data_IF_377328490582
#
_entry.id   IF_377328490582
#
_cell.length_a   1.000
_cell.length_b   1.000
_cell.length_c   1.000
_cell.angle_alpha   90.00
_cell.angle_beta   90.00
_cell.angle_gamma   90.00
#
_symmetry.space_group_name_H-M   'P 1'
#
loop_
_entity.id
_entity.type
_entity.pdbx_description
1 polymer ?
#
# COMPACT_ATOMS: atom_id res chain seq x y z
N UNK A 1 34.63 13.61 15.84
CA UNK A 1 33.95 13.60 14.34
C UNK A 1 34.93 12.96 12.96
N UNK A 2 34.71 11.55 13.02
CA UNK A 2 35.25 11.05 11.82
C UNK A 2 34.36 11.59 10.11
N UNK A 3 35.40 12.58 9.74
CA UNK A 3 34.81 12.63 8.00
C UNK A 3 35.28 11.40 7.24
N UNK A 4 34.11 10.53 7.07
CA UNK A 4 34.27 9.49 6.36
C UNK A 4 34.49 10.08 4.66
N UNK A 5 35.33 10.19 4.58
CA UNK A 5 35.93 10.19 3.10
C UNK A 5 35.11 9.33 2.15
N UNK A 6 33.84 9.87 1.46
CA UNK A 6 33.33 9.13 0.52
C UNK A 6 34.16 9.04 -0.43
N UNK A 7 34.36 7.61 -1.37
CA UNK A 7 35.10 8.10 -2.44
C UNK A 7 33.85 8.87 -3.85
N UNK A 8 34.10 10.14 -3.63
CA UNK A 8 33.65 10.75 -5.06
C UNK A 8 34.08 10.46 -6.14
N UNK A 9 33.57 9.47 -6.56
CA UNK A 9 33.74 8.52 -7.96
C UNK A 9 32.20 7.83 -8.41
N UNK A 10 32.05 8.35 -9.58
CA UNK A 10 30.87 7.50 -10.36
C UNK A 10 31.70 5.91 -10.55
N UNK A 11 32.08 5.11 -9.98
CA UNK A 11 32.31 4.08 -9.75
C UNK A 11 31.73 3.32 -8.37
N UNK A 12 31.22 3.44 -7.41
CA UNK A 12 30.60 2.83 -6.50
C UNK A 12 29.48 2.16 -7.17
N UNK A 13 29.14 0.66 -6.32
CA UNK A 13 27.97 -0.22 -6.22
C UNK A 13 27.77 -0.69 -5.08
N UNK A 14 26.58 -0.59 -4.83
CA UNK A 14 26.03 -0.87 -3.93
C UNK A 14 25.62 -2.39 -3.87
N UNK A 15 25.86 -3.06 -2.96
CA UNK A 15 24.76 -4.64 -2.71
C UNK A 15 23.82 -4.51 -1.72
N UNK A 16 22.39 -4.87 -1.76
CA UNK A 16 21.72 -5.17 -0.22
C UNK A 16 22.12 -6.73 0.07
N UNK A 17 22.40 -6.63 1.02
CA UNK A 17 22.47 -8.17 2.39
C UNK A 17 21.43 -8.07 3.52
N UNK A 18 21.02 -9.64 3.34
CA UNK A 18 19.60 -9.90 4.53
C UNK A 18 20.19 -10.99 5.12
N UNK A 19 20.45 -10.64 6.58
CA UNK A 19 20.57 -12.01 6.89
C UNK A 19 22.49 -12.37 6.44
N UNK A 20 23.23 -12.30 6.03
CA UNK A 20 24.19 -12.72 5.48
C UNK A 20 24.07 -12.94 4.03
N UNK A 21 22.88 -12.98 3.31
CA UNK A 21 22.93 -13.53 2.22
C UNK A 21 22.96 -12.12 1.46
N UNK A 22 23.26 -12.35 0.01
CA UNK A 22 23.17 -10.94 -0.81
C UNK A 22 22.07 -11.45 -1.97
N UNK A 23 21.44 -9.92 -2.01
CA UNK A 23 20.36 -9.77 -2.65
C UNK A 23 21.23 -9.63 -4.14
N UNK A 24 20.78 -10.39 -5.21
CA UNK A 24 21.31 -10.38 -6.59
C UNK A 24 21.12 -8.68 -7.24
N UNK A 25 21.92 -8.46 -7.49
CA UNK A 25 21.86 -6.58 -8.09
C UNK A 25 22.79 -5.70 -7.67
N UNK A 26 23.75 -5.34 -8.49
CA UNK A 26 24.27 -4.24 -7.94
C UNK A 26 23.53 -3.08 -8.00
N UNK A 27 23.26 -2.01 -7.07
CA UNK A 27 22.80 -0.48 -7.72
C UNK A 27 23.33 0.50 -7.82
N UNK A 28 23.82 1.18 -8.52
CA UNK A 28 24.81 2.70 -9.03
C UNK A 28 24.74 3.18 -7.65
N UNK A 29 25.32 4.30 -6.97
CA UNK A 29 25.72 5.45 -6.55
C UNK A 29 24.39 6.84 -7.19
N UNK A 30 23.92 6.97 -8.39
CA UNK A 30 23.18 7.51 -8.87
C UNK A 30 21.72 7.19 -8.54
N UNK A 31 21.31 6.08 -8.38
CA UNK A 31 20.24 5.60 -8.66
C UNK A 31 20.10 5.23 -7.10
N UNK A 32 20.59 4.89 -6.26
CA UNK A 32 20.37 4.71 -4.69
C UNK A 32 19.87 6.56 -4.31
N UNK A 33 20.77 7.51 -4.66
CA UNK A 33 20.38 8.86 -4.10
C UNK A 33 19.36 9.17 -4.03
N UNK A 34 18.54 9.07 -5.81
CA UNK A 34 17.52 9.44 -6.09
C UNK A 34 16.27 8.45 -6.07
N UNK A 35 16.17 7.20 -5.47
CA UNK A 35 15.17 6.60 -5.32
C UNK A 35 15.33 6.22 -3.83
N UNK A 36 16.24 6.15 -2.99
CA UNK A 36 16.26 5.46 -1.82
C UNK A 36 17.67 5.90 -0.78
N UNK A 37 17.67 7.39 -0.81
CA UNK A 37 18.80 7.87 0.09
C UNK A 37 19.31 7.34 1.31
N UNK A 38 18.31 7.12 1.82
CA UNK A 38 19.08 6.68 3.04
C UNK A 38 19.37 5.39 3.32
N UNK A 39 19.65 4.61 1.83
CA UNK A 39 20.26 3.09 2.12
C UNK A 39 21.88 3.58 2.28
N UNK A 40 22.21 5.08 2.28
CA UNK A 40 23.89 4.90 2.65
C UNK A 40 23.81 5.11 4.04
N UNK A 41 23.06 5.42 4.67
CA UNK A 41 23.13 5.74 6.15
C UNK A 41 23.23 4.69 6.88
N UNK A 42 23.01 3.33 6.66
CA UNK A 42 22.89 1.73 6.69
C UNK A 42 24.08 1.36 7.06
N UNK A 43 24.25 -0.16 8.27
CA UNK A 43 25.23 -0.07 8.04
C UNK A 43 25.98 -1.09 6.99
N UNK A 44 27.42 -0.85 6.90
CA UNK A 44 28.21 -0.90 5.97
C UNK A 44 29.11 -2.52 5.89
N UNK A 45 29.52 -3.58 5.20
CA UNK A 45 30.53 -3.83 5.14
C UNK A 45 31.98 -3.35 4.91
N UNK A 46 33.06 -3.75 4.95
CA UNK A 46 34.14 -3.38 4.40
C UNK A 46 34.18 -3.21 2.81
N UNK A 47 34.08 -2.45 2.38
CA UNK A 47 34.62 -2.43 0.66
C UNK A 47 35.56 -3.59 -0.12
N UNK A 48 35.36 -4.28 -0.79
CA UNK A 48 35.48 -5.25 -1.62
C UNK A 48 36.19 -4.77 -3.26
N UNK A 49 37.36 -3.90 -2.81
CA UNK A 49 37.78 -3.57 -4.40
C UNK A 49 37.80 -4.63 -5.63
N UNK A 50 37.10 -4.40 -6.42
CA UNK A 50 37.01 -5.18 -7.58
C UNK A 50 38.50 -4.88 -8.64
N UNK A 51 38.64 -6.20 -9.59
CA UNK A 51 40.46 -5.90 -10.39
C UNK A 51 40.40 -4.70 -11.69
N UNK A 52 39.07 -4.08 -11.21
CA UNK A 52 38.87 -2.99 -12.50
C UNK A 52 38.86 -1.69 -11.75
N UNK A 53 39.44 -1.30 -10.35
CA UNK A 53 38.81 -0.10 -9.67
C UNK A 53 37.31 0.15 -9.49
N UNK A 54 36.52 -0.76 -9.66
CA UNK A 54 35.30 -0.16 -8.97
C UNK A 54 35.18 -0.85 -7.41
N UNK A 55 34.52 0.26 -6.79
CA UNK A 55 34.37 -0.44 -4.99
C UNK A 55 32.60 -1.20 -5.10
N UNK A 56 32.73 -2.27 -4.60
CA UNK A 56 31.33 -2.47 -4.16
C UNK A 56 31.57 -2.51 -2.40
N UNK A 57 30.18 -1.77 -1.91
CA UNK A 57 29.94 -1.57 -0.76
C UNK A 57 28.50 -2.42 -0.44
N UNK A 58 28.83 -3.63 0.58
CA UNK A 58 27.72 -4.39 0.77
C UNK A 58 26.81 -3.78 2.05
N UNK A 59 25.91 -3.22 1.80
CA UNK A 59 25.11 -2.69 2.75
C UNK A 59 23.86 -3.75 3.71
N UNK A 60 23.96 -3.67 4.76
CA UNK A 60 23.28 -4.95 5.27
C UNK A 60 21.58 -4.41 6.16
N UNK A 61 20.79 -4.24 5.62
CA UNK A 61 19.55 -4.60 6.13
C UNK A 61 19.10 -5.14 7.50
N UNK A 62 19.28 -6.31 7.79
CA UNK A 62 19.37 -7.02 8.79
C UNK A 62 18.81 -6.37 10.25
N UNK A 63 19.52 -5.37 10.35
CA UNK A 63 19.13 -4.91 11.94
C UNK A 63 18.06 -3.81 11.07
N UNK A 64 17.81 -3.80 10.17
CA UNK A 64 16.88 -2.56 10.08
C UNK A 64 15.55 -3.43 9.72
N UNK A 65 15.61 -4.29 8.92
CA UNK A 65 14.46 -5.68 8.86
C UNK A 65 13.96 -6.42 10.19
N UNK A 66 14.99 -6.34 11.43
CA UNK A 66 14.80 -6.80 12.64
C UNK A 66 13.86 -5.79 13.44
N UNK A 67 13.92 -4.93 13.00
CA UNK A 67 13.31 -3.34 14.18
C UNK A 67 11.75 -3.34 13.45
N UNK A 68 11.38 -4.09 12.36
CA UNK A 68 9.85 -3.68 11.96
C UNK A 68 9.22 -4.86 13.24
N UNK A 69 8.46 -4.31 13.76
CA UNK A 69 7.83 -5.02 14.65
C UNK A 69 6.83 -6.03 14.22
N UNK A 70 6.59 -6.10 12.71
CA UNK A 70 5.81 -7.09 12.45
C UNK A 70 6.96 -8.66 12.13
N UNK A 71 7.55 -8.02 11.99
CA UNK A 71 8.60 -9.24 11.41
C UNK A 71 8.96 -10.35 13.20
N UNK A 72 8.53 -9.60 14.55
CA UNK A 72 8.62 -10.05 15.75
C UNK A 72 7.02 -11.08 15.73
N UNK A 73 5.98 -10.96 14.83
CA UNK A 73 4.70 -11.49 15.44
C UNK A 73 4.74 -12.87 14.60
N UNK A 74 5.34 -13.04 13.89
CA UNK A 74 5.32 -14.66 13.42
C UNK A 74 4.66 -15.10 11.91
N UNK A 75 3.77 -13.89 11.75
CA UNK A 75 2.96 -13.44 10.41
C UNK A 75 4.06 -12.99 9.40
N UNK A 76 5.25 -12.67 9.77
CA UNK A 76 5.91 -11.58 8.72
C UNK A 76 7.25 -12.54 8.48
N UNK A 77 7.54 -13.48 7.99
CA UNK A 77 9.00 -14.12 7.95
C UNK A 77 10.10 -13.36 7.30
N UNK A 78 11.41 -13.07 7.66
CA UNK A 78 12.56 -12.38 7.26
C UNK A 78 12.41 -12.98 5.72
N UNK A 79 12.40 -14.20 5.16
CA UNK A 79 11.67 -14.67 3.93
C UNK A 79 11.41 -13.37 2.67
N UNK A 80 10.32 -12.97 3.72
CA UNK A 80 9.03 -11.57 3.00
C UNK A 80 9.75 -10.64 2.14
N UNK A 81 10.62 -10.02 3.28
CA UNK A 81 11.19 -9.41 2.98
C UNK A 81 12.70 -9.26 2.14
N UNK A 82 13.06 -10.47 2.26
CA UNK A 82 14.15 -10.88 0.71
C UNK A 82 13.41 -10.76 -0.40
N UNK A 83 12.24 -11.48 -0.76
CA UNK A 83 11.22 -11.37 -2.04
C UNK A 83 11.04 -10.07 -2.17
N UNK A 84 10.69 -8.73 -1.24
CA UNK A 84 10.61 -7.55 -1.53
C UNK A 84 11.56 -7.00 -1.95
N UNK A 85 12.81 -7.43 -1.24
CA UNK A 85 14.00 -6.69 -1.64
C UNK A 85 14.35 -7.21 -3.21
N UNK A 86 14.46 -8.32 -3.64
CA UNK A 86 14.58 -8.99 -4.77
C UNK A 86 13.69 -8.12 -5.78
N UNK A 87 12.44 -7.98 -5.69
CA UNK A 87 11.95 -7.15 -6.53
C UNK A 87 12.25 -5.59 -6.74
N UNK A 88 12.32 -4.78 -5.49
CA UNK A 88 13.21 -3.76 -5.29
C UNK A 88 14.25 -3.64 -6.01
N UNK A 89 15.38 -4.16 -5.92
CA UNK A 89 16.44 -4.03 -6.85
C UNK A 89 16.18 -4.41 -8.17
N UNK A 90 15.21 -5.13 -8.53
CA UNK A 90 15.18 -5.67 -9.76
C UNK A 90 14.44 -4.41 -10.83
N UNK A 91 13.60 -3.56 -9.96
CA UNK A 91 13.20 -2.27 -10.23
C UNK A 91 13.66 -1.27 -10.58
N UNK A 92 14.87 -1.31 -9.50
CA UNK A 92 16.12 -0.20 -9.80
C UNK A 92 16.99 -0.29 -10.57
N UNK A 93 17.42 -1.86 -11.18
CA UNK A 93 18.50 -2.20 -12.29
C UNK A 93 17.82 -1.91 -13.36
N UNK A 94 16.66 -2.41 -13.70
CA UNK A 94 15.77 -2.12 -14.70
C UNK A 94 15.93 -0.24 -15.12
N UNK A 95 15.34 0.35 -14.00
CA UNK A 95 15.84 1.52 -14.44
C UNK A 95 17.17 2.23 -14.57
N UNK A 96 17.78 1.70 -14.06
CA UNK A 96 19.78 2.15 -14.63
C UNK A 96 19.94 1.58 -16.12
N UNK A 97 18.90 0.28 -16.43
CA UNK A 97 19.46 -0.13 -17.71
C UNK A 97 18.72 0.97 -18.77
N UNK A 98 17.16 1.54 -18.55
CA UNK A 98 16.41 2.71 -18.89
C UNK A 98 15.93 3.50 -18.36
N UNK A 99 17.13 4.39 -18.34
CA UNK A 99 16.86 5.93 -17.70
C UNK A 99 15.31 6.82 -17.27
N UNK A 100 14.87 6.25 -18.87
CA UNK A 100 13.59 7.05 -18.82
C UNK A 100 12.62 5.95 -18.49
N UNK A 101 12.50 4.98 -17.92
CA UNK A 101 11.58 4.14 -17.65
C UNK A 101 11.02 5.09 -16.18
N UNK A 102 9.63 4.75 -16.07
CA UNK A 102 9.06 4.84 -14.65
C UNK A 102 9.27 3.76 -13.56
N UNK A 103 10.25 3.85 -12.51
CA UNK A 103 10.29 3.06 -11.48
C UNK A 103 8.92 2.23 -10.83
N UNK A 104 8.10 3.73 -10.49
CA UNK A 104 6.37 2.81 -10.02
C UNK A 104 5.80 2.09 -10.58
N UNK A 105 5.65 2.23 -12.33
CA UNK A 105 5.14 1.66 -13.43
C UNK A 105 5.86 -0.08 -12.76
N UNK A 106 7.07 -0.46 -13.42
CA UNK A 106 7.86 -1.44 -13.38
C UNK A 106 7.17 -1.98 -11.68
N UNK A 107 7.00 -1.43 -10.19
CA UNK A 107 6.85 -1.83 -9.44
C UNK A 107 5.40 -2.53 -9.38
N UNK A 108 4.68 -1.63 -10.10
CA UNK A 108 3.25 -2.03 -10.33
C UNK A 108 2.89 -2.82 -10.66
N UNK A 109 3.58 -3.52 -11.67
CA UNK A 109 3.41 -4.41 -13.07
C UNK A 109 4.23 -5.72 -11.81
N UNK A 110 5.09 -5.42 -11.13
CA UNK A 110 5.52 -6.58 -10.19
C UNK A 110 4.39 -7.13 -9.35
N UNK A 111 3.79 -5.90 -8.47
CA UNK A 111 2.53 -6.47 -7.42
C UNK A 111 1.91 -7.20 -8.04
N UNK A 112 1.13 -6.96 -9.37
CA UNK A 112 0.42 -7.50 -9.97
C UNK A 112 0.69 -8.77 -10.60
N UNK A 113 1.42 -8.87 -10.65
CA UNK A 113 2.12 -10.48 -10.82
C UNK A 113 2.65 -11.45 -9.67
N UNK A 114 2.56 -10.63 -8.84
CA UNK A 114 2.66 -11.43 -7.45
C UNK A 114 0.95 -11.98 -7.19
N UNK A 115 -0.05 -10.47 -7.18
CA UNK A 115 -1.43 -11.03 -7.08
C UNK A 115 -1.95 -12.16 -7.72
N UNK A 116 -1.19 -11.76 -9.73
CA UNK A 116 -2.09 -13.23 -10.09
C UNK A 116 -1.34 -14.74 -9.74
N UNK A 117 -0.14 -14.35 -9.13
CA UNK A 117 0.87 -15.82 -8.79
C UNK A 117 -0.12 -16.83 -7.73
N UNK A 118 -0.40 -15.44 -6.62
CA UNK A 118 -1.31 -15.90 -5.44
C UNK A 118 -2.70 -15.93 -5.79
N UNK A 119 -3.05 -16.32 -6.92
CA UNK A 119 -4.50 -16.82 -6.85
C UNK A 119 -5.39 -15.82 -5.98
N UNK A 120 -4.70 -14.22 -6.24
CA UNK A 120 -6.10 -13.32 -5.74
C UNK A 120 -5.76 -13.43 -4.50
N UNK A 121 -5.21 -13.95 -3.12
CA UNK A 121 -5.16 -13.72 -2.08
C UNK A 121 -4.37 -12.84 -1.49
N UNK A 122 -5.65 -11.77 -1.33
CA UNK A 122 -5.19 -10.54 -0.81
C UNK A 122 -4.41 -10.01 0.62
N UNK A 123 -4.66 -11.54 1.30
CA UNK A 123 -4.14 -11.49 2.52
C UNK A 123 -2.41 -11.78 2.56
N UNK A 124 -2.12 -12.73 2.01
CA UNK A 124 -1.01 -12.73 1.23
C UNK A 124 -0.38 -11.61 0.25
N UNK A 125 -0.92 -11.15 -0.50
CA UNK A 125 -0.80 -9.74 -1.13
C UNK A 125 -0.33 -8.32 -0.34
N UNK A 126 -1.16 -8.35 0.64
CA UNK A 126 -1.46 -7.41 1.87
C UNK A 126 0.37 -7.38 2.78
N UNK A 127 0.53 -9.01 3.07
CA UNK A 127 2.14 -8.72 3.58
C UNK A 127 3.33 -8.29 2.47
N UNK A 128 3.21 -8.52 1.35
CA UNK A 128 4.00 -8.18 0.85
C UNK A 128 3.86 -6.64 0.46
N UNK A 129 2.41 -5.90 0.57
CA UNK A 129 2.51 -4.23 -0.04
C UNK A 129 3.04 -3.90 1.64
N UNK A 130 2.71 -4.26 2.79
CA UNK A 130 3.02 -3.86 3.92
C UNK A 130 4.25 -4.10 4.21
N UNK A 131 5.06 -4.89 3.68
CA UNK A 131 6.89 -4.87 3.47
C UNK A 131 7.39 -3.81 3.21
N UNK A 132 6.50 -3.51 1.94
CA UNK A 132 7.08 -2.28 1.00
C UNK A 132 6.47 -0.93 1.31
N UNK A 133 5.47 -1.26 2.15
CA UNK A 133 5.69 0.56 3.11
C UNK A 133 6.52 0.40 4.08
N UNK A 134 6.89 -0.28 4.72
CA UNK A 134 7.58 -0.34 6.02
C UNK A 134 9.26 -0.03 5.10
N UNK A 135 9.49 -0.65 4.16
CA UNK A 135 10.60 -0.43 3.71
C UNK A 135 10.91 0.96 3.07
N UNK A 136 9.95 1.85 2.22
CA UNK A 136 9.82 2.78 2.02
C UNK A 136 9.52 4.10 2.64
N UNK A 137 8.79 3.81 4.37
CA UNK A 137 9.27 5.06 5.03
C UNK A 137 10.69 5.73 5.03
N UNK A 138 9.88 6.82 5.50
CA UNK A 138 11.25 7.92 5.54
C UNK A 138 12.38 7.88 7.03
N UNK A 139 12.00 6.66 7.51
CA UNK A 139 13.11 6.28 8.67
C UNK A 139 13.63 5.21 8.04
N UNK A 140 13.21 4.22 7.17
CA UNK A 140 14.15 3.45 6.79
C UNK A 140 14.45 3.56 5.45
N UNK A 141 14.40 3.40 3.88
CA UNK A 141 14.62 3.83 2.78
C UNK A 141 14.47 5.24 2.64
N UNK A 142 13.29 5.74 2.58
CA UNK A 142 12.79 6.87 2.20
C UNK A 142 12.86 7.37 0.91
N UNK A 143 11.97 6.02 0.38
CA UNK A 143 11.81 5.86 -1.53
C UNK A 143 11.22 7.24 -1.71
N UNK A 144 11.72 7.74 -3.12
CA UNK A 144 11.32 8.27 -4.22
C UNK A 144 9.49 8.34 -3.79
N UNK A 145 9.24 9.32 -4.46
CA UNK A 145 7.74 9.84 -4.85
C UNK A 145 7.82 9.14 -5.42
N UNK A 146 8.27 8.55 -7.03
CA UNK A 146 7.87 7.31 -7.80
C UNK A 146 7.55 5.93 -7.31
N UNK A 147 8.30 5.38 -6.68
CA UNK A 147 8.10 4.25 -5.71
C UNK A 147 7.30 4.42 -5.17
N UNK A 148 6.52 5.10 -4.19
CA UNK A 148 5.04 5.00 -3.54
C UNK A 148 4.24 5.54 -5.06
N UNK A 149 4.37 5.97 -6.00
CA UNK A 149 2.93 5.93 -6.84
C UNK A 149 2.94 4.42 -7.51
N UNK A 150 3.91 3.88 -7.37
CA UNK A 150 3.64 2.13 -7.76
C UNK A 150 2.81 1.44 -7.24
N UNK A 151 2.72 2.05 -5.71
CA UNK A 151 1.58 1.36 -4.59
C UNK A 151 0.73 1.70 -4.86
N UNK A 152 0.43 3.10 -4.96
CA UNK A 152 -0.73 3.97 -5.14
C UNK A 152 -1.73 3.31 -6.49
N UNK A 153 -0.60 3.42 -7.50
CA UNK A 153 -1.30 2.78 -9.00
C UNK A 153 -1.84 1.03 -8.83
N UNK A 154 -1.01 0.59 -8.09
CA UNK A 154 -1.27 -0.92 -8.09
C UNK A 154 -2.85 -1.07 -7.27
N UNK A 155 -3.36 -0.27 -6.37
CA UNK A 155 -4.39 0.05 -5.94
C UNK A 155 -5.09 0.54 -6.76
N UNK A 156 -4.95 1.71 -7.64
CA UNK A 156 -5.75 2.02 -8.38
C UNK A 156 -6.50 1.20 -9.17
N UNK A 157 -5.87 0.45 -10.10
CA UNK A 157 -5.59 -0.65 -10.98
C UNK A 157 -6.72 -1.61 -10.65
N UNK A 158 -6.62 -2.11 -9.54
CA UNK A 158 -7.19 -3.31 -8.88
C UNK A 158 -8.08 -2.75 -8.02
N UNK A 159 -8.55 -2.11 -7.71
CA UNK A 159 -9.43 -1.10 -6.97
C UNK A 159 -10.64 -2.03 -7.12
N UNK A 160 -11.26 -2.05 -7.95
CA UNK A 160 -13.15 -2.70 -8.40
C UNK A 160 -12.38 -4.23 -7.66
N UNK A 161 -11.12 -4.91 -8.24
CA UNK A 161 -11.40 -6.31 -7.72
C UNK A 161 -11.32 -6.18 -6.38
N UNK A 162 -10.55 -5.15 -5.24
CA UNK A 162 -9.89 -5.40 -4.39
C UNK A 162 -11.27 -5.06 -3.78
N UNK A 163 -12.11 -3.93 -3.68
CA UNK A 163 -13.34 -3.50 -2.95
C UNK A 163 -14.67 -5.12 -3.09
N UNK A 164 -14.08 -6.27 -4.19
CA UNK A 164 -15.65 -6.45 -4.52
C UNK A 164 -15.25 -8.18 -4.09
N UNK A 165 -13.61 -8.29 -3.89
CA UNK A 165 -12.86 -10.11 -2.85
C UNK A 165 -12.69 -9.67 -1.84
N UNK A 166 -12.32 -8.67 -1.44
CA UNK A 166 -11.23 -8.83 -0.33
C UNK A 166 -12.47 -8.28 1.02
N UNK A 167 -11.75 -8.70 1.68
CA UNK A 167 -12.75 -8.18 3.33
C UNK A 167 -12.17 -6.66 3.66
N UNK A 168 -13.80 -5.77 3.94
CA UNK A 168 -13.51 -4.54 3.58
C UNK A 168 -12.50 -4.00 5.39
N UNK A 169 -11.87 -4.85 5.83
CA UNK A 169 -11.18 -4.51 6.68
C UNK A 169 -9.27 -4.38 6.22
N UNK A 170 -9.28 -5.85 5.46
CA UNK A 170 -7.99 -5.59 3.97
C UNK A 170 -8.01 -4.74 2.90
N UNK A 171 -8.65 -4.26 2.45
CA UNK A 171 -9.29 -2.82 1.54
C UNK A 171 -8.75 -1.74 2.01
N UNK A 172 -9.26 -1.42 3.23
CA UNK A 172 -9.16 -0.07 3.70
C UNK A 172 -7.62 -0.30 4.58
N UNK A 173 -6.85 -1.20 4.77
CA UNK A 173 -5.36 -1.58 4.96
C UNK A 173 -4.44 -1.30 4.06
N UNK A 174 -4.93 -1.37 2.95
CA UNK A 174 -4.39 -1.34 1.69
C UNK A 174 -4.24 0.37 1.43
N UNK A 175 -4.95 1.26 1.73
CA UNK A 175 -5.11 2.34 1.54
C UNK A 175 -4.08 2.88 2.66
N UNK A 176 -4.66 2.97 3.73
CA UNK A 176 -3.51 3.16 4.49
C UNK A 176 -2.68 3.13 4.60
N UNK A 177 -2.17 1.89 3.90
CA UNK A 177 -0.72 1.60 3.76
C UNK A 177 0.40 2.50 2.83
N UNK A 178 -0.32 3.28 2.15
CA UNK A 178 -0.14 4.22 1.30
C UNK A 178 0.45 5.66 1.69
N UNK A 179 1.39 6.17 0.81
CA UNK A 179 1.91 7.41 0.84
C UNK A 179 0.79 8.23 1.35
N UNK A 180 1.03 9.18 2.41
CA UNK A 180 -0.22 10.04 3.19
C UNK A 180 -0.51 10.67 1.75
N UNK A 181 -0.06 11.16 1.04
CA UNK A 181 -0.31 12.55 -0.16
C UNK A 181 -1.26 11.73 -1.20
N UNK A 182 -1.08 10.31 -0.82
CA UNK A 182 -2.10 9.62 -2.31
C UNK A 182 -3.45 9.06 -1.50
N UNK A 183 -3.37 9.12 -0.05
CA UNK A 183 -4.47 8.69 0.91
C UNK A 183 -5.66 8.89 0.45
N UNK A 184 -6.66 10.33 0.39
CA UNK A 184 -7.28 10.91 0.03
C UNK A 184 -7.92 10.26 -1.59
N UNK A 185 -7.21 10.06 -2.26
CA UNK A 185 -7.64 9.84 -4.20
C UNK A 185 -7.91 8.88 -3.69
N UNK A 186 -7.11 8.01 -3.17
CA UNK A 186 -7.20 6.30 -3.14
C UNK A 186 -8.49 5.91 -2.49
N UNK A 187 -8.76 6.29 -1.06
CA UNK A 187 -9.75 6.43 -0.58
C UNK A 187 -10.91 6.65 -0.97
N UNK A 188 -11.21 8.02 -1.88
CA UNK A 188 -12.32 8.28 -2.65
C UNK A 188 -12.35 6.98 -3.65
N UNK A 189 -11.27 6.43 -4.59
CA UNK A 189 -11.59 5.88 -5.49
C UNK A 189 -12.27 4.10 -4.66
N UNK A 190 -11.56 3.84 -3.84
CA UNK A 190 -12.20 2.41 -3.39
C UNK A 190 -13.65 2.45 -2.76
N UNK A 191 -13.81 4.05 -1.83
CA UNK A 191 -14.96 4.50 -1.37
C UNK A 191 -15.84 3.77 -2.78
N UNK A 192 -15.67 4.48 -3.75
CA UNK A 192 -16.82 4.77 -5.06
C UNK A 192 -16.77 3.57 -5.88
N UNK A 193 -16.33 2.45 -5.03
CA UNK A 193 -15.89 0.78 -5.55
C UNK A 193 -16.36 -0.25 -4.96
N UNK A 194 -16.68 0.46 -3.46
CA UNK A 194 -17.40 -0.73 -2.78
C UNK A 194 -18.79 -0.93 -2.34
N UNK A 195 -19.06 -2.09 -2.22
CA UNK A 195 -20.65 -2.77 -2.26
C UNK A 195 -20.99 -1.95 -1.36
N UNK A 196 -22.83 -1.30 -1.64
CA UNK A 196 -23.77 -1.08 -0.70
C UNK A 196 -23.47 -1.58 0.84
N UNK A 197 -23.44 -2.42 1.32
CA UNK A 197 -23.37 -2.85 2.82
C UNK A 197 -21.91 -2.21 3.54
N UNK A 198 -20.76 -2.45 2.92
CA UNK A 198 -19.21 -1.81 3.29
C UNK A 198 -19.71 -0.54 3.46
N UNK A 199 -20.07 -0.12 2.33
CA UNK A 199 -20.32 1.64 2.31
C UNK A 199 -20.84 2.38 3.64
N UNK A 200 -22.17 1.53 3.30
CA UNK A 200 -22.86 1.78 4.73
C UNK A 200 -22.56 1.29 6.23
N UNK A 201 -21.70 0.51 6.22
CA UNK A 201 -21.03 0.22 7.39
C UNK A 201 -19.99 1.05 8.15
N UNK A 202 -19.35 1.41 7.01
CA UNK A 202 -17.65 2.43 6.61
C UNK A 202 -18.80 3.80 7.62
N UNK A 203 -19.26 4.42 6.87
CA UNK A 203 -20.09 5.41 7.11
C UNK A 203 -20.61 5.53 8.59
N UNK A 204 -21.75 4.20 8.84
CA UNK A 204 -22.08 4.01 10.06
C UNK A 204 -20.75 4.06 11.33
N UNK A 205 -20.12 3.41 11.03
CA UNK A 205 -18.91 3.30 12.35
C UNK A 205 -18.04 4.53 12.24
N UNK A 206 -18.37 5.41 11.12
CA UNK A 206 -17.08 6.66 11.47
C UNK A 206 -16.18 6.32 11.04
N UNK A 207 -15.64 5.42 9.99
CA UNK A 207 -14.33 4.57 9.54
C UNK A 207 -14.04 4.31 10.47
N UNK A 208 -14.24 3.68 11.79
CA UNK A 208 -13.43 2.87 13.16
C UNK A 208 -14.20 1.01 12.92
N UNK A 209 -13.06 0.72 12.30
CA UNK A 209 -13.45 -0.25 11.63
C UNK A 209 -11.78 -0.91 11.89
N UNK A 210 -11.69 -1.99 12.75
CA UNK A 210 -10.17 -2.68 12.94
C UNK A 210 -9.43 -2.87 11.47
N UNK A 211 -8.64 -2.39 11.37
CA UNK A 211 -7.53 -2.70 10.59
C UNK A 211 -6.75 -4.42 10.26
N UNK A 212 -6.83 -5.35 9.41
CA UNK A 212 -6.67 -6.86 9.51
C UNK A 212 -5.11 -6.80 10.29
N UNK A 213 -4.41 -6.40 10.18
CA UNK A 213 -2.49 -6.46 10.66
C UNK A 213 -2.62 -5.97 11.89
N UNK A 214 -3.19 -4.94 12.77
CA UNK A 214 -3.32 -4.23 13.89
C UNK A 214 -3.98 -4.03 14.85
N UNK A 215 -5.29 -4.98 14.21
CA UNK A 215 -6.88 -4.80 14.65
C UNK A 215 -7.40 -3.57 15.29
N UNK A 216 -6.49 -2.46 15.13
CA UNK A 216 -6.89 -1.06 15.54
C UNK A 216 -7.40 -0.52 14.32
N UNK A 217 -8.51 0.68 14.28
CA UNK A 217 -8.56 1.80 13.60
C UNK A 217 -7.75 2.93 13.22
N UNK A 218 -7.73 2.89 11.95
CA UNK A 218 -6.99 4.51 11.29
C UNK A 218 -7.36 5.58 11.51
N UNK A 219 -6.78 6.41 11.78
CA UNK A 219 -6.92 8.05 12.64
C UNK A 219 -7.29 8.77 10.87
N UNK A 220 -6.53 8.06 9.88
CA UNK A 220 -6.68 8.94 8.97
C UNK A 220 -7.91 8.48 8.25
N UNK A 221 -8.13 7.37 8.12
CA UNK A 221 -9.61 6.97 7.59
C UNK A 221 -10.68 7.45 8.22
N UNK A 222 -10.80 7.69 9.69
CA UNK A 222 -11.53 8.10 10.54
C UNK A 222 -11.69 9.75 10.12
N UNK A 223 -10.79 10.38 10.36
CA UNK A 223 -10.86 11.84 9.39
C UNK A 223 -11.36 12.08 8.28
N UNK A 224 -11.10 11.12 7.29
CA UNK A 224 -11.36 11.41 5.65
C UNK A 224 -13.48 11.11 5.89
N UNK A 225 -13.57 10.02 6.65
CA UNK A 225 -15.57 9.74 6.53
C UNK A 225 -16.18 11.00 7.18
N UNK A 226 -15.30 11.44 8.75
CA UNK A 226 -15.74 12.31 9.38
C UNK A 226 -15.43 13.88 8.33
N UNK A 227 -14.77 14.48 7.40
CA UNK A 227 -14.62 15.40 6.88
C UNK A 227 -15.95 15.38 5.63
N UNK A 228 -15.85 14.37 4.92
CA UNK A 228 -16.67 14.05 3.76
C UNK A 228 -18.48 13.43 3.94
N UNK A 229 -18.38 12.94 4.84
CA UNK A 229 -19.86 12.23 5.57
C UNK A 229 -20.28 12.65 7.14
N UNK A 230 -19.49 13.30 7.56
CA UNK A 230 -19.82 13.90 8.73
C UNK A 230 -21.18 15.45 8.68
N UNK A 231 -21.42 15.66 10.41
CA UNK A 231 -22.53 16.26 10.50
C UNK A 231 -23.77 16.63 9.04
N UNK A 232 -23.18 16.93 8.29
CA UNK A 232 -23.77 17.30 6.76
C UNK A 232 -24.20 16.13 5.51
N UNK A 233 -23.77 15.50 6.33
CA UNK A 233 -23.85 13.92 5.81
C UNK A 233 -25.31 12.96 6.28
N UNK A 234 -25.14 13.33 7.57
CA UNK A 234 -25.96 12.32 8.31
C UNK A 234 -27.33 13.03 8.09
N UNK A 235 -28.01 14.67 7.54
CA UNK A 235 -28.87 15.33 7.66
C UNK A 235 -30.16 14.89 5.93
N UNK A 236 -28.49 14.59 5.13
CA UNK A 236 -29.24 14.72 3.46
C UNK A 236 -29.08 13.35 3.33
N UNK A 237 -28.72 12.29 4.34
CA UNK A 237 -29.05 10.59 3.94
C UNK A 237 -30.18 10.65 4.97
N UNK A 238 -30.62 10.96 6.20
CA UNK A 238 -31.37 11.03 7.16
C UNK A 238 -32.89 11.79 6.41
N UNK A 239 -32.81 12.77 5.60
CA UNK A 239 -33.79 12.63 4.27
C UNK A 239 -33.66 12.03 3.18
N UNK A 240 -32.94 11.66 2.82
CA UNK A 240 -33.42 10.40 1.40
C UNK A 240 -33.97 9.12 2.26
N UNK A 241 -33.33 8.76 3.26
CA UNK A 241 -34.28 7.66 4.11
C UNK A 241 -35.66 8.03 4.52
N UNK A 242 -35.36 8.94 5.22
CA UNK A 242 -36.94 9.45 5.37
C UNK A 242 -38.11 9.91 4.44
N UNK A 243 -37.59 10.19 3.16
CA UNK A 243 -38.24 10.23 2.20
C UNK A 243 -38.89 8.99 0.99
N UNK A 244 -37.65 7.79 1.27
CA UNK A 244 -37.95 6.59 0.72
C UNK A 244 -38.53 5.70 2.15
N UNK A 245 -39.08 6.31 3.27
CA UNK A 245 -39.77 5.71 4.42
C UNK A 245 -41.25 5.99 4.44
N UNK A 246 -41.06 7.66 3.77
CA UNK A 246 -42.50 7.83 3.05
C UNK A 246 -43.35 7.77 1.98
N UNK A 247 -42.15 7.61 0.96
CA UNK A 247 -42.90 6.96 -0.64
C UNK A 247 -43.03 5.72 -0.63
N UNK A 248 -42.45 4.69 0.39
CA UNK A 248 -42.74 2.95 0.90
C UNK A 248 -44.75 2.95 1.79
N UNK A 249 -44.65 4.26 2.63
CA UNK A 249 -45.64 4.46 3.68
C UNK A 249 -46.87 5.07 2.36
N UNK A 250 -46.63 5.84 1.68
CA UNK A 250 -47.61 6.82 0.32
C UNK A 250 -48.39 5.11 -0.68
N UNK A 251 -47.41 4.52 -0.74
CA UNK A 251 -47.85 3.30 -1.76
C UNK A 251 -48.90 1.98 -0.76
N UNK A 252 -48.86 1.91 0.08
CA UNK A 252 -49.40 0.52 0.47
C UNK A 252 -51.04 1.00 1.15
N UNK A 253 -51.86 1.50 0.29
CA UNK A 253 -52.89 2.12 1.02
C UNK A 253 -53.82 2.65 0.22
N UNK A 254 -53.71 2.09 -1.40
CA UNK A 254 -54.87 2.87 -2.65
C UNK A 254 -55.34 1.65 -3.15
N UNK A 255 -55.52 0.47 -3.59
CA UNK A 255 -55.58 -1.10 -3.97
C UNK A 255 -55.83 -1.79 -3.19
N UNK A 256 -55.75 -1.74 -1.90
CA UNK A 256 -56.72 -2.74 -1.07
C UNK A 256 -58.13 -2.75 -0.51
N UNK A 257 -59.43 -1.78 -1.02
CA UNK A 257 -60.05 -2.07 -0.57
C UNK A 257 -61.20 -2.91 -1.83
N UNK A 258 -60.81 -4.03 -1.80
CA UNK A 258 -62.22 -4.81 -2.16
C UNK A 258 -63.43 -4.69 -1.83
N UNK A 259 -63.84 -3.75 -2.19
CA UNK A 259 -65.76 -3.96 -2.57
C UNK A 259 -66.21 -5.04 -3.29
N UNK A 260 -66.72 -6.09 -2.75
CA UNK A 260 -67.30 -6.72 -3.75
C UNK A 260 -68.52 -6.79 -4.22
N UNK A 261 -68.98 -6.70 -5.61
CA UNK A 261 -70.46 -6.75 -6.02
C UNK A 261 -70.38 -7.73 -7.22
N UNK A 262 -70.67 -8.58 -7.18
CA UNK A 262 -71.10 -9.82 -8.41
C UNK A 262 -72.22 -9.01 -8.85
N UNK A 263 -72.13 -9.14 -10.37
CA UNK A 263 -73.34 -8.92 -11.26
C UNK A 263 -74.23 -10.37 -10.99
N UNK A 264 -75.44 -9.96 -10.82
CA UNK A 264 -77.13 -10.51 -11.21
C UNK A 264 -77.72 -9.35 -12.38
#
# INVERSE_FOLDING_TARGET
MTLRLFPRGRTVCFNICLDGSRIPGSLDYSTVIHHIPHLRDCPRRPATAQSLGRYTIDINLTAVVRRCRLVDSQFFPVSLFQDCLHILVRVLRDLQRHPSHDPGSTLCDSLEQLLLQNQLDWYKQLRYFTCFAYLFDDSVLKASSALHSGMSNFIFTNCRVLAYQAPLSVSLQFVDLCFHADFSALMTALFEQLCNPDRAELVRTHGLIPLYLGGEPSEAIFTYIIQRFGERGSIRERIKIRARHRVRRRRHGLLDRGLFIPPR
#
